data_IF_867937167982
#
_entry.id   IF_867937167982
#
_cell.length_a   1.000
_cell.length_b   1.000
_cell.length_c   1.000
_cell.angle_alpha   90.00
_cell.angle_beta   90.00
_cell.angle_gamma   90.00
#
_symmetry.space_group_name_H-M   'P 1'
#
loop_
_entity.id
_entity.type
_entity.pdbx_description
1 polymer ?
#
# COMPACT_ATOMS: atom_id res chain seq x y z
N UNK A 1 -24.65 10.85 -9.23
CA UNK A 1 -23.65 10.86 -10.02
C UNK A 1 -24.22 11.07 -11.78
N UNK A 2 -22.82 11.54 -12.52
CA UNK A 2 -23.42 11.77 -13.59
C UNK A 2 -23.59 10.51 -14.61
N UNK A 3 -25.04 10.37 -15.13
CA UNK A 3 -25.23 9.68 -15.94
C UNK A 3 -25.22 7.73 -15.60
N UNK A 4 -25.65 6.64 -16.48
CA UNK A 4 -25.24 5.66 -16.07
C UNK A 4 -24.03 4.90 -17.31
N UNK A 5 -23.14 6.28 -17.70
CA UNK A 5 -22.39 5.67 -17.99
C UNK A 5 -20.50 5.60 -17.54
N UNK A 6 -19.55 5.54 -18.11
CA UNK A 6 -18.08 5.46 -17.33
C UNK A 6 -17.80 7.13 -17.36
N UNK A 7 -17.20 7.75 -16.16
CA UNK A 7 -16.94 9.05 -15.87
C UNK A 7 -15.59 9.44 -15.29
N UNK A 8 -15.18 10.55 -15.70
CA UNK A 8 -13.69 10.85 -14.73
C UNK A 8 -13.90 12.12 -14.15
N UNK A 9 -13.17 12.09 -13.29
CA UNK A 9 -13.19 13.17 -12.14
C UNK A 9 -11.51 13.97 -12.40
N UNK A 10 -11.07 15.17 -12.65
CA UNK A 10 -10.35 15.89 -13.12
C UNK A 10 -9.72 16.21 -11.77
N UNK A 11 -10.54 16.23 -10.73
CA UNK A 11 -9.93 17.19 -9.13
C UNK A 11 -9.66 15.85 -8.37
N UNK A 12 -9.66 15.80 -7.08
CA UNK A 12 -9.79 15.08 -6.15
C UNK A 12 -11.08 14.34 -5.87
N UNK A 13 -11.32 13.25 -4.98
CA UNK A 13 -12.57 12.64 -4.51
C UNK A 13 -12.14 12.94 -3.15
N UNK A 14 -13.24 13.36 -2.72
CA UNK A 14 -12.85 12.81 -1.28
C UNK A 14 -14.41 11.92 -0.25
N UNK A 15 -14.07 11.18 0.04
CA UNK A 15 -14.85 10.46 1.18
C UNK A 15 -14.94 10.04 2.67
N UNK A 16 -15.49 10.87 3.17
CA UNK A 16 -15.34 11.25 4.47
C UNK A 16 -16.64 11.06 5.57
N UNK A 17 -16.11 10.25 6.42
CA UNK A 17 -17.27 9.65 8.15
C UNK A 17 -18.50 9.45 7.41
N UNK A 18 -17.99 8.24 6.64
CA UNK A 18 -19.31 7.59 6.04
C UNK A 18 -19.82 6.68 6.83
N UNK A 19 -20.93 6.69 6.84
CA UNK A 19 -21.89 5.72 7.56
C UNK A 19 -22.12 4.13 6.28
N UNK A 20 -21.61 4.35 4.96
CA UNK A 20 -21.94 3.62 4.34
C UNK A 20 -20.66 2.30 4.48
N UNK A 21 -21.71 1.14 4.12
CA UNK A 21 -20.72 0.01 4.04
C UNK A 21 -19.82 -0.50 2.94
N UNK A 22 -20.37 0.34 1.68
CA UNK A 22 -19.57 0.70 0.61
C UNK A 22 -19.87 1.45 -0.42
N UNK A 23 -19.13 1.60 -1.56
CA UNK A 23 -19.22 2.81 -2.75
C UNK A 23 -19.72 2.76 -3.87
N UNK A 24 -20.90 1.75 -3.92
CA UNK A 24 -21.26 0.96 -5.40
C UNK A 24 -22.25 2.79 -6.07
N UNK A 25 -21.89 3.21 -5.50
CA UNK A 25 -22.50 5.20 -5.75
C UNK A 25 -21.47 5.79 -6.95
N UNK A 26 -19.95 5.26 -7.02
CA UNK A 26 -19.03 5.43 -8.02
C UNK A 26 -18.74 4.25 -8.68
N UNK A 27 -19.79 3.42 -9.11
CA UNK A 27 -19.79 2.21 -10.21
C UNK A 27 -18.61 2.51 -11.35
N UNK A 28 -18.76 3.33 -11.72
CA UNK A 28 -18.82 4.05 -13.16
C UNK A 28 -17.10 4.78 -13.20
N UNK A 29 -17.05 5.43 -11.69
CA UNK A 29 -15.51 5.55 -12.00
C UNK A 29 -14.51 5.15 -12.29
N UNK A 30 -13.60 5.23 -13.27
CA UNK A 30 -12.64 5.16 -14.19
C UNK A 30 -11.23 5.99 -13.18
N UNK A 31 -11.40 7.02 -13.39
CA UNK A 31 -9.87 7.87 -13.05
C UNK A 31 -10.11 9.02 -12.17
N UNK A 32 -9.16 9.54 -11.49
CA UNK A 32 -9.83 10.69 -10.70
C UNK A 32 -7.81 11.35 -10.51
N UNK A 33 -8.35 12.76 -11.15
CA UNK A 33 -7.12 13.32 -12.08
C UNK A 33 -6.03 13.47 -10.90
N UNK A 34 -6.51 13.96 -9.28
CA UNK A 34 -5.73 14.26 -8.08
C UNK A 34 -5.35 12.79 -7.20
N UNK A 35 -6.60 13.47 -6.01
CA UNK A 35 -6.15 12.57 -5.31
C UNK A 35 -7.70 11.86 -4.98
N UNK A 36 -8.04 10.32 -4.70
CA UNK A 36 -8.65 9.56 -3.91
C UNK A 36 -8.59 9.77 -2.57
N UNK A 37 -9.32 10.05 -1.95
CA UNK A 37 -9.02 10.05 0.16
C UNK A 37 -10.59 9.40 0.49
N UNK A 38 -10.12 8.26 0.91
CA UNK A 38 -11.56 7.51 1.93
C UNK A 38 -10.70 7.49 3.20
N UNK A 39 -11.62 8.55 4.28
CA UNK A 39 -10.88 8.51 5.46
C UNK A 39 -12.17 8.24 6.16
N UNK A 40 -11.43 8.33 7.75
CA UNK A 40 -12.88 8.05 9.34
C UNK A 40 -14.01 7.64 8.92
N UNK A 41 -13.66 7.01 8.16
CA UNK A 41 -15.44 5.73 7.35
C UNK A 41 -15.61 4.12 8.69
N UNK A 42 -16.45 4.48 9.42
CA UNK A 42 -16.08 3.52 10.68
C UNK A 42 -16.68 2.01 10.17
N UNK A 43 -17.85 2.45 9.37
CA UNK A 43 -18.83 1.48 8.97
C UNK A 43 -18.27 0.69 7.67
N UNK A 44 -17.28 1.69 6.61
CA UNK A 44 -16.88 0.75 5.56
C UNK A 44 -16.48 -0.43 5.75
N UNK A 45 -16.88 -1.76 4.94
CA UNK A 45 -17.01 -2.86 5.04
C UNK A 45 -15.73 -3.38 3.27
N UNK A 46 -16.17 -2.51 2.66
CA UNK A 46 -15.60 -2.89 1.18
C UNK A 46 -15.24 -1.54 0.64
N UNK A 47 -14.50 -1.66 -0.79
CA UNK A 47 -14.50 -0.83 -1.68
C UNK A 47 -15.66 -0.97 -2.85
N UNK A 48 -16.73 -1.56 -2.78
CA UNK A 48 -17.34 -2.15 -3.89
C UNK A 48 -18.17 -1.13 -4.48
N UNK A 49 -17.17 -0.87 -5.61
CA UNK A 49 -17.92 -0.16 -6.87
C UNK A 49 -16.75 1.25 -7.00
N UNK A 50 -15.72 0.66 -6.69
CA UNK A 50 -14.62 1.08 -7.89
C UNK A 50 -13.77 0.11 -8.49
N UNK A 51 -13.87 -1.19 -8.86
CA UNK A 51 -13.81 -1.98 -10.11
C UNK A 51 -13.57 -1.21 -10.89
N UNK A 52 -13.80 0.03 -11.86
CA UNK A 52 -13.71 0.36 -12.90
C UNK A 52 -12.44 1.22 -12.54
N UNK A 53 -12.61 1.28 -11.40
CA UNK A 53 -10.83 2.50 -11.37
C UNK A 53 -9.84 2.33 -11.43
N UNK A 54 -9.20 3.14 -12.84
CA UNK A 54 -7.98 2.38 -13.44
C UNK A 54 -6.83 3.02 -13.25
N UNK A 55 -6.43 4.73 -12.49
CA UNK A 55 -5.88 5.68 -12.21
C UNK A 55 -6.37 7.02 -11.34
N UNK A 56 -5.51 6.42 -10.35
CA UNK A 56 -5.32 8.13 -9.52
C UNK A 56 -4.03 8.64 -9.09
N UNK A 57 -3.74 9.85 -9.03
CA UNK A 57 -2.56 11.16 -8.72
C UNK A 57 -2.04 9.99 -7.11
N UNK A 58 -3.09 10.19 -6.38
CA UNK A 58 -3.26 9.62 -4.89
C UNK A 58 -4.02 8.93 -4.39
N UNK A 59 -3.59 7.76 -3.60
CA UNK A 59 -4.69 7.04 -3.17
C UNK A 59 -4.36 7.11 -1.49
N UNK A 60 -5.20 7.65 -1.01
CA UNK A 60 -5.58 7.13 0.76
C UNK A 60 -6.25 7.25 0.82
N UNK A 61 -6.29 5.80 1.87
CA UNK A 61 -7.23 4.66 2.62
C UNK A 61 -7.04 5.15 4.38
N UNK A 62 -7.91 5.74 5.15
CA UNK A 62 -7.29 6.04 6.57
C UNK A 62 -8.55 5.78 7.01
N UNK A 63 -7.89 5.14 8.81
CA UNK A 63 -9.06 5.30 9.66
C UNK A 63 -10.48 4.48 8.82
N UNK A 64 -10.17 3.23 8.70
CA UNK A 64 -11.61 2.53 8.08
C UNK A 64 -11.21 1.20 8.15
N UNK A 65 -11.34 0.93 9.98
CA UNK A 65 -11.14 -0.02 10.79
C UNK A 65 -11.80 -1.07 10.42
N UNK A 66 -12.68 -1.66 10.09
CA UNK A 66 -13.39 -2.60 9.32
C UNK A 66 -13.65 -3.24 7.42
N UNK A 67 -12.13 -2.21 6.66
CA UNK A 67 -12.17 -2.25 6.00
C UNK A 67 -11.84 -3.57 5.57
N UNK A 68 -11.87 -4.58 4.92
CA UNK A 68 -11.50 -5.85 4.96
C UNK A 68 -10.43 -6.37 3.79
N UNK A 69 -10.80 -5.40 2.18
CA UNK A 69 -10.04 -6.36 1.18
C UNK A 69 -9.87 -5.01 0.66
N UNK A 70 -8.79 -4.64 -0.48
CA UNK A 70 -8.67 -3.72 -1.57
C UNK A 70 -9.05 -4.56 -2.90
N UNK A 71 -10.07 -5.66 -2.93
CA UNK A 71 -10.07 -6.07 -4.02
C UNK A 71 -10.92 -5.70 -5.20
N UNK A 72 -11.51 -4.46 -5.26
CA UNK A 72 -12.17 -3.79 -5.59
C UNK A 72 -11.27 -2.76 -6.31
N UNK A 73 -10.01 -2.61 -6.32
CA UNK A 73 -8.81 -1.98 -6.86
C UNK A 73 -8.13 -2.51 -8.16
N UNK A 74 -9.05 -4.18 -8.19
CA UNK A 74 -8.36 -4.58 -9.31
C UNK A 74 -7.55 -4.12 -11.00
N UNK A 75 -8.04 -3.43 -11.35
CA UNK A 75 -7.52 -2.52 -12.43
C UNK A 75 -7.21 -1.27 -12.36
N UNK A 76 -6.80 -0.87 -11.10
CA UNK A 76 -5.88 0.17 -10.50
C UNK A 76 -4.80 -0.30 -11.18
N UNK A 77 -4.24 0.51 -12.21
CA UNK A 77 -2.76 0.04 -12.92
C UNK A 77 -1.75 1.39 -12.49
N UNK A 78 -2.47 2.86 -12.24
CA UNK A 78 -1.67 3.53 -11.97
C UNK A 78 -2.27 4.55 -10.88
N UNK A 79 -1.29 4.32 -9.68
CA UNK A 79 -1.53 4.90 -8.57
C UNK A 79 -0.11 5.27 -8.23
N UNK A 80 0.62 6.24 -8.35
CA UNK A 80 2.31 6.36 -8.19
C UNK A 80 2.36 7.01 -6.38
N UNK A 81 1.40 7.49 -5.49
CA UNK A 81 1.22 7.48 -4.47
C UNK A 81 0.09 6.60 -4.03
N UNK A 82 0.24 5.95 -2.58
CA UNK A 82 -0.68 4.96 -2.18
C UNK A 82 -0.40 5.17 -0.27
N UNK A 83 -1.26 5.62 0.37
CA UNK A 83 -1.24 5.63 1.76
C UNK A 83 -2.30 4.65 2.18
N UNK A 84 -2.23 3.72 3.03
CA UNK A 84 -2.57 2.35 4.00
C UNK A 84 -3.03 2.70 5.37
N UNK A 85 -3.12 3.69 6.04
CA UNK A 85 -3.47 3.54 7.55
C UNK A 85 -4.81 3.18 8.63
N UNK A 86 -3.82 2.84 9.95
CA UNK A 86 -5.68 2.44 10.63
C UNK A 86 -6.22 1.37 9.70
N UNK A 87 -6.25 0.49 9.09
CA UNK A 87 -7.10 -0.61 8.32
C UNK A 87 -6.97 -1.67 9.23
N UNK A 88 -7.70 -1.85 10.46
CA UNK A 88 -7.31 -2.85 11.40
C UNK A 88 -8.07 -4.16 10.97
N UNK A 89 -8.86 -4.04 10.19
CA UNK A 89 -9.07 -5.37 9.69
C UNK A 89 -8.60 -5.76 8.43
N UNK A 90 -7.75 -4.98 7.67
CA UNK A 90 -7.14 -5.56 5.90
C UNK A 90 -5.83 -6.40 6.47
N UNK A 91 -6.09 -7.53 5.80
CA UNK A 91 -4.92 -8.80 5.75
C UNK A 91 -4.03 -8.88 5.37
N UNK A 92 -4.17 -8.09 3.44
CA UNK A 92 -3.39 -8.02 2.26
C UNK A 92 -3.45 -7.25 1.74
N UNK A 93 -3.10 -6.99 0.38
CA UNK A 93 -3.17 -5.77 -0.29
C UNK A 93 -3.60 -6.17 -1.77
N UNK A 94 -4.45 -7.70 -1.75
CA UNK A 94 -4.90 -7.92 -3.02
C UNK A 94 -6.09 -7.11 -3.85
N UNK A 95 -5.48 -6.78 -4.81
CA UNK A 95 -5.83 -5.78 -5.55
C UNK A 95 -5.16 -4.49 -6.15
N UNK A 96 -4.22 -4.57 -5.35
CA UNK A 96 -3.06 -3.87 -6.17
C UNK A 96 -2.35 -4.51 -7.08
N UNK A 97 -2.44 -5.54 -7.56
CA UNK A 97 -1.39 -6.52 -8.34
C UNK A 97 -1.34 -5.79 -9.43
N UNK A 98 -1.93 -4.66 -10.49
CA UNK A 98 -1.51 -4.12 -11.92
C UNK A 98 -0.54 -3.38 -11.44
N UNK A 99 0.07 -2.90 -10.37
CA UNK A 99 0.76 -1.66 -9.85
C UNK A 99 2.20 -2.39 -10.00
N UNK A 100 3.00 -1.49 -11.16
CA UNK A 100 4.42 -2.02 -11.52
C UNK A 100 5.61 -1.24 -10.30
N UNK A 101 5.07 0.09 -10.60
CA UNK A 101 5.90 1.15 -10.35
C UNK A 101 5.16 2.39 -9.18
N UNK A 102 5.87 2.66 -8.11
CA UNK A 102 5.29 3.54 -7.06
C UNK A 102 6.40 4.58 -7.24
N UNK A 103 6.15 5.61 -6.74
CA UNK A 103 6.37 6.98 -6.76
C UNK A 103 6.99 6.78 -4.98
N UNK A 104 5.41 6.35 -3.77
CA UNK A 104 5.71 6.13 -2.78
C UNK A 104 4.83 5.06 -2.16
N UNK A 105 5.14 4.19 -1.43
CA UNK A 105 3.83 3.70 -0.26
C UNK A 105 3.94 3.65 1.40
N UNK A 106 3.15 4.02 2.20
CA UNK A 106 2.81 4.03 3.16
C UNK A 106 1.82 3.22 4.04
N UNK A 107 2.32 2.30 4.60
CA UNK A 107 1.67 1.15 4.84
C UNK A 107 1.80 1.30 6.89
N UNK A 108 0.77 1.90 7.23
CA UNK A 108 0.81 2.23 8.91
C UNK A 108 -0.33 2.07 9.48
N UNK A 109 0.21 1.50 10.72
CA UNK A 109 -0.77 1.13 11.76
C UNK A 109 -2.07 0.20 11.36
N UNK A 110 -1.70 -1.06 10.69
CA UNK A 110 -2.80 -2.21 10.01
C UNK A 110 -2.32 -3.15 10.89
N UNK A 111 -2.92 -3.54 12.19
CA UNK A 111 -2.63 -4.58 13.03
C UNK A 111 -2.98 -6.16 12.12
N UNK A 112 -3.60 -5.89 11.57
CA UNK A 112 -4.55 -7.34 10.80
C UNK A 112 -3.39 -7.47 9.53
N UNK A 113 -2.69 -6.44 9.41
CA UNK A 113 -2.04 -7.05 7.86
C UNK A 113 -1.12 -8.16 7.79
N UNK A 114 -0.86 -9.22 7.69
CA UNK A 114 -0.59 -10.30 7.56
C UNK A 114 0.95 -10.75 6.84
N UNK A 115 0.44 -10.30 5.54
CA UNK A 115 1.18 -10.25 4.48
C UNK A 115 1.05 -8.76 3.03
N UNK A 116 2.25 -8.83 2.90
CA UNK A 116 2.26 -7.98 1.51
C UNK A 116 1.66 -8.59 0.19
N UNK A 117 0.63 -9.35 -0.11
CA UNK A 117 0.05 -9.68 -1.05
C UNK A 117 -0.64 -9.08 -2.16
N UNK A 118 -0.75 -8.95 -2.87
CA UNK A 118 -0.84 -7.83 -4.22
C UNK A 118 0.35 -6.86 -4.47
N UNK A 119 1.45 -7.04 -3.79
CA UNK A 119 2.29 -6.12 -4.92
C UNK A 119 3.48 -7.08 -5.43
N UNK A 120 3.30 -8.26 -5.81
CA UNK A 120 4.21 -8.93 -6.47
C UNK A 120 4.26 -8.55 -7.73
N UNK A 121 3.99 -7.36 -8.39
CA UNK A 121 4.15 -6.52 -9.57
C UNK A 121 5.28 -5.69 -9.27
N UNK A 122 5.27 -4.97 -7.87
CA UNK A 122 6.35 -3.92 -7.90
C UNK A 122 7.60 -4.16 -8.09
N UNK A 123 8.21 -3.24 -8.56
CA UNK A 123 9.92 -3.73 -9.46
C UNK A 123 10.45 -2.39 -8.92
N UNK A 124 9.85 -0.71 -8.82
CA UNK A 124 10.51 -0.19 -8.12
C UNK A 124 9.45 0.59 -7.45
N UNK A 125 10.42 1.65 -6.32
CA UNK A 125 9.79 2.92 -5.65
C UNK A 125 10.40 3.75 -5.71
N UNK A 126 10.25 4.83 -6.30
CA UNK A 126 11.30 6.40 -6.50
C UNK A 126 11.69 7.05 -5.39
N UNK A 127 10.97 7.06 -4.44
CA UNK A 127 11.32 7.51 -3.00
C UNK A 127 11.09 6.74 -1.48
N UNK A 128 10.01 6.54 -0.94
CA UNK A 128 9.58 5.95 0.27
C UNK A 128 8.95 4.36 0.02
N UNK A 129 9.42 3.33 0.37
CA UNK A 129 8.74 2.37 1.24
C UNK A 129 9.06 2.69 2.55
N UNK A 130 7.59 2.76 3.38
CA UNK A 130 7.32 2.71 4.63
C UNK A 130 6.32 1.32 5.08
N UNK A 131 6.77 0.86 5.59
CA UNK A 131 6.41 -0.19 6.23
C UNK A 131 6.29 -0.40 7.88
N UNK A 132 5.15 0.14 9.15
CA UNK A 132 5.51 1.29 10.09
C UNK A 132 4.02 0.29 10.72
N UNK A 133 4.76 -0.32 12.41
CA UNK A 133 3.22 -0.63 13.06
C UNK A 133 2.52 -1.86 12.67
N UNK A 134 2.44 -2.76 11.75
CA UNK A 134 2.13 -3.92 11.32
C UNK A 134 1.94 -5.11 11.88
N UNK A 135 1.39 -5.06 13.40
CA UNK A 135 1.89 -6.23 14.22
C UNK A 135 1.94 -7.30 14.05
N UNK A 136 1.03 -7.77 12.56
CA UNK A 136 0.84 -9.12 12.47
C UNK A 136 1.72 -9.21 11.18
N UNK A 137 2.43 -8.74 10.79
CA UNK A 137 3.16 -8.65 9.45
C UNK A 137 4.35 -9.79 9.47
N UNK A 138 4.06 -11.04 9.03
CA UNK A 138 5.03 -12.06 8.98
C UNK A 138 6.10 -12.41 7.87
N UNK A 139 5.53 -11.78 6.14
CA UNK A 139 6.59 -11.97 5.24
C UNK A 139 6.14 -10.65 4.44
N UNK A 140 7.19 -10.40 3.81
CA UNK A 140 7.48 -9.32 2.86
C UNK A 140 7.83 -10.26 1.24
N UNK A 141 7.34 -11.43 1.41
CA UNK A 141 7.85 -12.36 -0.34
C UNK A 141 7.31 -11.44 -1.33
N UNK A 142 6.15 -10.81 -1.39
CA UNK A 142 5.46 -9.84 -2.10
C UNK A 142 6.33 -8.91 -2.88
N UNK A 143 7.35 -8.64 -2.17
CA UNK A 143 8.28 -7.47 -2.84
C UNK A 143 9.61 -8.20 -3.38
N UNK A 144 9.37 -9.32 -4.07
CA UNK A 144 10.47 -10.02 -4.39
C UNK A 144 10.87 -9.23 -5.50
N UNK A 145 10.42 -8.82 -6.45
CA UNK A 145 10.94 -8.10 -7.78
C UNK A 145 11.45 -7.08 -7.37
N UNK A 146 11.33 -6.11 -6.07
CA UNK A 146 11.27 -4.40 -5.87
C UNK A 146 13.33 -4.28 -6.19
N UNK A 147 13.60 -4.11 -7.09
CA UNK A 147 15.09 -3.64 -7.47
C UNK A 147 15.66 -2.15 -6.82
N UNK A 148 14.67 -1.52 -6.32
CA UNK A 148 15.48 -0.17 -5.70
C UNK A 148 14.36 0.52 -5.17
N UNK A 149 14.68 1.13 -3.96
CA UNK A 149 13.97 2.02 -2.72
C UNK A 149 14.55 3.48 -3.23
N UNK A 150 14.00 4.90 -3.99
CA UNK A 150 15.26 5.92 -4.31
C UNK A 150 15.39 6.68 -3.18
N UNK A 151 14.68 6.52 -1.79
CA UNK A 151 14.80 7.46 -0.82
C UNK A 151 14.45 6.44 0.49
N UNK A 152 14.08 6.36 0.74
CA UNK A 152 13.87 5.37 2.31
C UNK A 152 13.09 4.21 1.86
N UNK A 153 14.01 3.06 2.67
CA UNK A 153 13.31 1.46 3.16
C UNK A 153 13.11 1.16 4.82
N UNK A 154 11.89 1.43 5.24
CA UNK A 154 11.47 1.71 6.32
C UNK A 154 10.95 0.61 7.51
N UNK A 155 11.02 -0.55 7.94
CA UNK A 155 10.45 -1.69 8.29
C UNK A 155 10.88 -1.50 9.87
N UNK A 156 9.49 -0.86 10.54
CA UNK A 156 9.51 -0.54 11.56
C UNK A 156 7.87 -1.28 12.74
N UNK A 157 8.48 -1.45 14.43
CA UNK A 157 7.64 -2.67 14.84
C UNK A 157 6.51 -3.52 13.74
N UNK A 158 7.09 -4.39 13.31
CA UNK A 158 6.53 -5.46 12.90
C UNK A 158 7.02 -6.55 13.74
N UNK A 159 6.28 -7.06 14.76
CA UNK A 159 7.11 -7.77 16.08
C UNK A 159 6.82 -9.24 15.93
N UNK A 160 6.17 -10.00 14.80
CA UNK A 160 6.18 -10.88 14.11
C UNK A 160 7.06 -11.68 12.76
N UNK A 161 7.69 -10.18 12.43
CA UNK A 161 8.41 -10.68 11.36
C UNK A 161 9.50 -11.41 11.55
N UNK A 162 10.05 -12.24 10.70
CA UNK A 162 11.06 -13.40 10.93
C UNK A 162 12.79 -12.71 10.35
N UNK A 163 12.17 -12.76 9.34
CA UNK A 163 13.11 -12.28 8.09
C UNK A 163 13.07 -11.42 7.36
N UNK A 164 13.71 -11.16 6.00
CA UNK A 164 13.60 -10.01 5.37
C UNK A 164 13.39 -10.84 3.94
N UNK A 165 12.98 -11.85 3.70
CA UNK A 165 12.89 -12.74 2.94
C UNK A 165 11.42 -11.73 1.59
N UNK A 166 11.93 -11.82 0.47
CA UNK A 166 11.30 -10.89 -0.62
C UNK A 166 12.16 -9.67 -0.70
N UNK A 167 13.25 -9.38 0.06
CA UNK A 167 14.12 -7.70 -0.50
C UNK A 167 15.41 -8.23 -1.02
N UNK A 168 15.94 -9.78 -1.69
CA UNK A 168 16.68 -10.08 -2.43
C UNK A 168 17.20 -9.50 -3.34
N UNK A 169 16.10 -9.03 -4.26
CA UNK A 169 16.56 -8.42 -5.36
C UNK A 169 16.74 -6.80 -5.26
N UNK A 170 16.78 -6.33 -4.06
CA UNK A 170 16.87 -4.72 -4.02
C UNK A 170 18.36 -4.93 -4.06
N UNK A 171 18.93 -3.64 -4.70
CA UNK A 171 20.62 -3.11 -5.05
C UNK A 171 20.69 -1.92 -4.70
N UNK A 172 19.67 -1.23 -4.82
CA UNK A 172 19.91 0.38 -4.27
C UNK A 172 18.72 1.41 -3.47
N UNK A 173 18.83 1.54 -1.66
CA UNK A 173 18.57 2.49 -1.19
C UNK A 173 19.05 3.69 -0.64
N UNK A 174 18.05 4.52 -0.70
CA UNK A 174 18.63 5.87 -0.27
C UNK A 174 19.26 6.23 1.02
N UNK A 175 18.13 4.93 2.17
CA UNK A 175 18.38 5.16 3.22
C UNK A 175 17.62 3.53 3.81
N UNK A 176 18.16 3.22 5.02
CA UNK A 176 17.74 1.85 4.99
C UNK A 176 17.25 1.92 6.71
N UNK A 177 16.16 1.48 7.16
CA UNK A 177 15.47 1.83 8.66
C UNK A 177 14.86 0.56 9.17
N UNK A 178 15.61 -0.32 9.85
CA UNK A 178 14.85 -1.52 10.45
C UNK A 178 14.89 -1.47 11.75
N UNK A 179 13.85 -1.67 12.75
CA UNK A 179 14.36 -1.34 13.56
C UNK A 179 12.76 -2.04 14.74
N UNK A 180 13.04 -2.08 15.92
CA UNK A 180 11.73 -2.70 17.00
C UNK A 180 10.71 -3.93 16.29
N UNK A 181 11.63 -4.93 15.26
CA UNK A 181 11.12 -6.26 14.89
C UNK A 181 11.01 -7.20 15.49
N UNK A 182 10.89 -7.54 16.89
CA UNK A 182 11.55 -8.21 17.89
C UNK A 182 11.65 -9.42 17.51
N UNK A 183 11.46 -10.28 16.76
CA UNK A 183 11.82 -11.89 16.20
C UNK A 183 12.96 -11.75 15.26
N UNK A 184 13.06 -10.20 14.49
CA UNK A 184 13.72 -10.50 13.42
C UNK A 184 15.03 -11.21 13.48
N UNK A 185 15.52 -11.95 12.94
CA UNK A 185 17.07 -12.59 13.09
C UNK A 185 18.10 -12.94 12.57
N UNK A 186 18.04 -11.99 11.02
CA UNK A 186 18.98 -11.48 9.86
C UNK A 186 18.78 -10.42 9.21
N UNK A 187 19.66 -10.27 8.90
CA UNK A 187 19.67 -9.00 7.73
C UNK A 187 19.99 -9.52 6.31
N UNK A 188 19.81 -11.19 6.13
CA UNK A 188 20.62 -11.92 4.42
C UNK A 188 19.84 -11.61 3.48
N UNK A 189 18.79 -11.39 3.41
CA UNK A 189 17.83 -10.70 2.00
C UNK A 189 18.37 -9.59 1.84
N UNK A 190 19.58 -9.02 2.47
CA UNK A 190 19.84 -7.24 1.78
C UNK A 190 21.62 -7.83 1.31
N UNK A 191 22.31 -8.41 1.24
CA UNK A 191 23.36 -9.21 0.81
C UNK A 191 23.84 -8.39 -0.17
N UNK A 192 22.68 -8.34 -1.79
CA UNK A 192 22.82 -7.40 -2.84
C UNK A 192 22.46 -5.93 -2.76
N UNK A 193 22.33 -5.21 -1.36
CA UNK A 193 22.50 -3.98 -1.52
C UNK A 193 23.63 -3.37 -1.50
N UNK A 194 24.29 -2.84 -2.69
CA UNK A 194 25.17 -2.43 -3.15
C UNK A 194 25.59 -0.66 -2.48
N UNK A 195 24.42 -0.54 -3.03
CA UNK A 195 24.06 1.21 -2.57
C UNK A 195 23.42 1.80 -1.57
N UNK A 196 24.12 2.24 -0.52
CA UNK A 196 22.83 2.91 0.53
C UNK A 196 23.69 4.59 0.83
N UNK A 197 22.86 5.53 -0.17
CA UNK A 197 22.91 6.69 -0.12
C UNK A 197 22.87 7.82 1.25
N UNK A 198 22.43 6.81 1.99
CA UNK A 198 22.22 7.85 3.37
C UNK A 198 22.33 7.52 4.59
N UNK A 199 21.78 7.21 5.46
CA UNK A 199 21.87 6.54 6.80
C UNK A 199 21.68 5.04 6.99
N UNK A 200 22.72 4.31 7.00
CA UNK A 200 22.17 2.84 7.80
C UNK A 200 21.97 3.27 9.69
N UNK A 201 20.61 2.75 10.05
CA UNK A 201 20.29 2.89 11.42
C UNK A 201 19.21 1.50 12.00
#
# INVERSE_FOLDING_TARGET
PPGDGPYHVTGSVYIHLTDREDLRDLRHLRSVGDALRISASPQLLSLAGLEQLESVSSLTIDGCPKLKSLSSLVNLAHAPRIELTGLDALADLQGLGSIQDLFQIDLKDNPSLASLQGLEGLAFVGRDLTINDNSSLRSLAALRRVESVGRSLEIVASPVLRDLDGLQSVRQVGSLVVRNNAILSNLDSLEEVVTVGGRLA
#
